data_IF_757179036020
#
_entry.id   IF_757179036020
#
_cell.length_a   1.000
_cell.length_b   1.000
_cell.length_c   1.000
_cell.angle_alpha   90.00
_cell.angle_beta   90.00
_cell.angle_gamma   90.00
#
_symmetry.space_group_name_H-M   'P 1'
#
loop_
_entity.id
_entity.type
_entity.pdbx_description
1 polymer ?
#
# COMPACT_ATOMS: atom_id res chain seq x y z
N UNK A 1 -76.64 -32.82 -20.19
CA UNK A 1 -76.69 -31.37 -19.24
C UNK A 1 -75.20 -31.43 -18.52
N UNK A 2 -74.63 -30.33 -18.75
CA UNK A 2 -73.72 -29.45 -18.23
C UNK A 2 -72.51 -30.19 -17.48
N UNK A 3 -71.57 -30.30 -17.62
CA UNK A 3 -69.85 -30.47 -16.95
C UNK A 3 -69.54 -29.73 -15.77
N UNK A 4 -69.38 -29.58 -14.25
CA UNK A 4 -69.13 -29.04 -14.06
C UNK A 4 -67.22 -29.34 -13.48
N UNK A 5 -66.20 -29.15 -13.62
CA UNK A 5 -65.28 -29.24 -12.95
C UNK A 5 -64.78 -28.52 -11.72
N UNK A 6 -64.82 -28.87 -10.77
CA UNK A 6 -64.64 -28.53 -9.58
C UNK A 6 -62.84 -28.25 -9.63
N UNK A 7 -62.14 -27.20 -10.10
CA UNK A 7 -61.11 -26.40 -9.90
C UNK A 7 -61.26 -26.19 -8.68
N UNK A 8 -60.06 -26.99 -6.99
CA UNK A 8 -59.45 -25.89 -5.78
C UNK A 8 -58.58 -25.46 -5.76
N UNK A 9 -59.25 -23.92 -6.68
CA UNK A 9 -58.31 -22.73 -6.01
C UNK A 9 -57.05 -22.87 -5.30
N UNK A 10 -56.19 -22.65 -5.81
CA UNK A 10 -54.48 -22.32 -5.25
C UNK A 10 -54.62 -21.02 -3.99
N UNK A 11 -55.01 -21.59 -2.77
CA UNK A 11 -54.96 -20.41 -1.70
C UNK A 11 -53.54 -21.05 -1.34
N UNK A 12 -52.86 -19.97 -1.95
CA UNK A 12 -52.41 -18.51 -1.61
C UNK A 12 -52.21 -18.92 0.37
N UNK A 13 -50.76 -19.35 0.15
CA UNK A 13 -50.41 -19.55 1.52
C UNK A 13 -48.93 -19.44 2.04
N UNK A 14 -48.15 -19.54 0.87
CA UNK A 14 -46.82 -19.47 0.93
C UNK A 14 -46.44 -17.60 0.47
N UNK A 15 -46.72 -17.20 1.07
CA UNK A 15 -45.93 -15.72 1.01
C UNK A 15 -45.09 -15.47 2.66
N UNK A 16 -44.67 -16.29 3.13
CA UNK A 16 -43.34 -16.61 4.00
C UNK A 16 -42.81 -15.76 2.77
N UNK A 17 -42.09 -14.48 2.30
CA UNK A 17 -41.29 -14.22 2.54
C UNK A 17 -40.52 -12.80 3.00
N UNK A 18 -40.17 -13.39 4.26
CA UNK A 18 -38.91 -12.74 4.91
C UNK A 18 -38.30 -11.68 4.66
N UNK A 19 -38.67 -10.27 4.92
CA UNK A 19 -37.77 -8.88 4.96
C UNK A 19 -36.41 -9.52 6.18
N UNK A 20 -35.35 -10.86 5.70
CA UNK A 20 -35.25 -11.11 7.16
C UNK A 20 -33.88 -11.58 6.67
N UNK A 21 -33.42 -12.40 5.67
CA UNK A 21 -32.29 -13.06 5.11
C UNK A 21 -31.06 -12.34 4.67
N UNK A 22 -31.50 -11.03 4.55
CA UNK A 22 -30.04 -9.84 4.42
C UNK A 22 -30.09 -9.50 6.21
N UNK A 23 -31.09 -9.59 6.59
CA UNK A 23 -30.41 -8.34 8.14
C UNK A 23 -29.39 -9.57 9.00
N UNK A 24 -29.90 -11.04 9.31
CA UNK A 24 -29.32 -11.90 9.44
C UNK A 24 -27.60 -12.06 9.37
N UNK A 25 -26.70 -11.76 8.00
CA UNK A 25 -25.54 -11.66 8.20
C UNK A 25 -24.68 -10.66 7.98
N UNK A 26 -25.49 -9.56 8.29
CA UNK A 26 -25.03 -7.98 7.94
C UNK A 26 -23.84 -8.09 9.12
N UNK A 27 -23.89 -8.33 10.43
CA UNK A 27 -22.96 -8.42 11.18
C UNK A 27 -21.54 -8.73 11.25
N UNK A 28 -21.73 -10.30 10.29
CA UNK A 28 -20.97 -11.29 10.20
C UNK A 28 -19.98 -10.27 8.80
N UNK A 29 -21.15 -10.27 7.72
CA UNK A 29 -20.19 -9.25 6.90
C UNK A 29 -19.93 -8.29 7.16
N UNK A 30 -20.04 -7.01 8.00
CA UNK A 30 -18.68 -6.07 8.33
C UNK A 30 -17.89 -6.80 8.97
N UNK A 31 -17.92 -7.73 10.25
CA UNK A 31 -17.05 -8.30 10.81
C UNK A 31 -15.74 -8.93 9.48
N UNK A 32 -15.96 -9.29 8.81
CA UNK A 32 -15.31 -10.24 7.80
C UNK A 32 -14.71 -9.16 7.38
N UNK A 33 -15.67 -7.95 6.57
CA UNK A 33 -14.89 -6.61 5.81
C UNK A 33 -14.03 -6.04 6.53
N UNK A 34 -13.87 -5.97 7.90
CA UNK A 34 -13.13 -5.43 8.38
C UNK A 34 -11.76 -5.71 9.07
N UNK A 35 -12.00 -7.30 9.26
CA UNK A 35 -10.74 -7.99 9.12
C UNK A 35 -9.92 -7.93 7.98
N UNK A 36 -10.47 -7.93 6.64
CA UNK A 36 -9.51 -8.22 5.20
C UNK A 36 -9.36 -6.55 5.10
N UNK A 37 -9.78 -5.54 5.27
CA UNK A 37 -9.33 -4.13 5.80
C UNK A 37 -8.47 -4.00 6.41
N UNK A 38 -8.64 -4.61 7.76
CA UNK A 38 -7.50 -4.17 8.43
C UNK A 38 -5.96 -5.02 7.92
N UNK A 39 -6.28 -6.48 7.26
CA UNK A 39 -4.72 -6.90 6.40
C UNK A 39 -4.82 -6.28 4.90
N UNK A 40 -5.45 -6.11 4.66
CA UNK A 40 -4.77 -5.00 3.43
C UNK A 40 -4.33 -3.50 3.87
N UNK A 41 -4.34 -2.96 5.33
CA UNK A 41 -4.05 -2.29 5.70
C UNK A 41 -2.62 -2.63 6.63
N UNK A 42 -2.57 -3.47 7.09
CA UNK A 42 -1.05 -4.36 8.03
C UNK A 42 -0.36 -4.41 6.27
N UNK A 43 -0.33 -5.30 5.60
CA UNK A 43 0.49 -5.18 4.01
C UNK A 43 0.82 -3.99 3.37
N UNK A 44 -0.19 -2.96 3.20
CA UNK A 44 0.27 -1.41 2.88
C UNK A 44 1.51 -0.84 3.95
N UNK A 45 1.54 -1.67 5.01
CA UNK A 45 2.23 -0.73 6.66
C UNK A 45 3.37 -1.44 6.11
N UNK A 46 3.14 -2.33 5.74
CA UNK A 46 4.52 -3.34 5.50
C UNK A 46 5.60 -3.21 4.43
N UNK A 47 4.31 -3.12 3.63
CA UNK A 47 5.07 -2.41 1.79
C UNK A 47 5.66 -1.03 2.51
N UNK A 48 5.69 -0.27 2.95
CA UNK A 48 5.84 1.23 3.45
C UNK A 48 6.93 0.86 4.59
N UNK A 49 7.22 0.05 5.48
CA UNK A 49 8.17 -0.08 6.28
C UNK A 49 9.51 -0.81 5.17
N UNK A 50 9.46 -1.98 4.76
CA UNK A 50 10.16 -2.13 3.57
C UNK A 50 11.05 -0.89 3.04
N UNK A 51 10.35 -0.63 2.31
CA UNK A 51 10.82 0.68 1.51
C UNK A 51 11.43 1.46 1.88
N UNK A 52 10.82 1.88 3.24
CA UNK A 52 11.87 2.72 4.78
C UNK A 52 13.24 2.70 4.52
N UNK A 53 13.07 1.20 5.10
CA UNK A 53 14.24 0.30 5.47
C UNK A 53 15.11 -0.11 4.59
N UNK A 54 14.92 -0.01 2.95
CA UNK A 54 16.17 -0.02 2.37
C UNK A 54 16.44 0.94 1.84
N UNK A 55 15.69 1.95 1.93
CA UNK A 55 16.26 3.86 1.23
C UNK A 55 17.15 4.00 3.03
N UNK A 56 16.73 3.32 3.97
CA UNK A 56 17.73 4.09 5.10
C UNK A 56 18.82 3.19 4.86
N UNK A 57 19.10 1.95 4.46
CA UNK A 57 20.09 1.04 4.54
C UNK A 57 21.41 1.58 2.93
N UNK A 58 20.40 1.97 2.09
CA UNK A 58 21.52 2.92 0.89
C UNK A 58 21.81 4.22 1.37
N UNK A 59 21.35 5.02 2.01
CA UNK A 59 21.50 6.00 2.88
C UNK A 59 23.30 5.58 3.87
N UNK A 60 22.80 5.31 4.70
CA UNK A 60 24.06 4.60 5.70
C UNK A 60 25.10 4.49 4.54
N UNK A 61 24.95 3.43 3.82
CA UNK A 61 26.16 2.71 3.23
C UNK A 61 26.83 3.82 1.79
N UNK A 62 26.12 4.96 1.67
CA UNK A 62 26.96 5.62 0.66
C UNK A 62 26.94 6.95 1.79
N UNK A 63 26.24 7.28 2.71
CA UNK A 63 26.87 8.12 3.81
C UNK A 63 28.69 7.78 4.23
N UNK A 64 28.61 6.45 4.69
CA UNK A 64 30.07 6.23 4.78
C UNK A 64 31.02 6.13 3.95
N UNK A 65 30.66 6.31 2.21
CA UNK A 65 31.88 6.17 0.99
C UNK A 65 31.92 7.81 1.00
N UNK A 66 30.98 8.58 1.53
CA UNK A 66 31.03 10.01 1.37
C UNK A 66 32.07 11.05 2.65
N UNK A 67 31.71 9.87 3.71
CA UNK A 67 32.93 10.17 4.93
C UNK A 67 34.14 10.24 4.85
N UNK A 68 34.25 8.64 4.36
CA UNK A 68 35.61 8.52 4.33
C UNK A 68 36.44 9.56 2.68
N UNK A 69 35.71 10.10 2.06
CA UNK A 69 35.89 10.77 1.17
C UNK A 69 36.63 12.51 1.24
N UNK A 70 35.54 12.56 2.41
CA UNK A 70 35.73 13.94 3.14
C UNK A 70 37.06 13.91 3.94
N UNK A 71 36.79 12.80 4.38
CA UNK A 71 38.71 12.62 5.30
C UNK A 71 39.80 12.91 4.80
N UNK A 72 40.06 11.84 3.45
CA UNK A 72 40.54 11.95 2.67
C UNK A 72 41.18 13.34 1.83
N UNK A 73 40.12 13.98 1.46
CA UNK A 73 40.36 15.63 1.17
C UNK A 73 41.00 16.30 2.46
N UNK A 74 40.09 16.23 3.83
CA UNK A 74 40.83 16.91 4.88
C UNK A 74 42.47 16.57 4.89
N UNK A 75 42.89 15.27 5.22
CA UNK A 75 44.17 14.57 4.89
C UNK A 75 44.65 15.82 3.54
N UNK A 76 44.39 15.65 2.73
CA UNK A 76 45.06 16.21 1.52
C UNK A 76 45.22 17.62 2.00
N UNK A 77 44.64 18.56 2.45
CA UNK A 77 44.92 19.83 3.01
C UNK A 77 45.75 19.97 4.10
N UNK A 78 45.71 19.05 4.81
CA UNK A 78 46.77 18.93 5.94
C UNK A 78 48.26 18.51 5.19
N UNK A 79 48.34 18.05 4.58
CA UNK A 79 49.50 17.76 3.67
C UNK A 79 50.08 18.78 1.95
N UNK A 80 49.39 20.11 2.41
CA UNK A 80 49.76 20.98 1.40
C UNK A 80 49.07 20.62 0.29
N UNK A 81 48.50 19.43 -0.55
CA UNK A 81 48.20 19.46 -1.72
C UNK A 81 46.45 19.68 -1.96
N UNK A 82 46.50 21.23 -1.64
CA UNK A 82 45.26 21.81 -1.91
C UNK A 82 44.63 21.50 -3.21
N UNK A 83 45.37 21.46 -4.40
CA UNK A 83 44.65 21.06 -5.92
C UNK A 83 44.39 19.59 -5.88
N UNK A 84 44.70 18.08 -5.12
CA UNK A 84 44.04 16.80 -4.58
C UNK A 84 42.65 17.49 -4.06
N UNK A 85 42.76 17.95 -2.88
CA UNK A 85 41.59 18.73 -1.93
C UNK A 85 40.83 18.99 -2.48
N UNK A 86 40.88 20.44 -3.42
CA UNK A 86 39.58 20.84 -4.34
C UNK A 86 39.11 19.68 -5.03
N UNK A 87 40.03 18.83 -5.81
CA UNK A 87 39.36 18.05 -7.05
C UNK A 87 38.38 16.59 -5.74
N UNK A 88 38.98 16.26 -4.95
CA UNK A 88 38.22 15.48 -4.59
C UNK A 88 37.40 15.86 -3.54
N UNK A 89 36.63 17.18 -3.43
CA UNK A 89 35.51 18.06 -2.61
C UNK A 89 34.79 17.64 -3.79
N UNK A 90 34.98 18.69 -5.03
CA UNK A 90 34.14 19.04 -6.12
C UNK A 90 33.19 17.23 -6.57
N UNK A 91 34.62 16.13 -6.35
CA UNK A 91 33.95 15.09 -6.75
C UNK A 91 32.92 14.09 -5.92
N UNK A 92 33.10 14.64 -4.68
CA UNK A 92 32.23 14.14 -3.62
C UNK A 92 30.90 15.04 -3.30
N UNK A 93 30.89 16.55 -4.14
CA UNK A 93 29.79 17.18 -3.73
C UNK A 93 28.80 16.81 -5.14
N UNK A 94 29.11 16.26 -6.24
CA UNK A 94 28.58 15.32 -7.32
C UNK A 94 28.17 13.99 -7.42
N UNK A 95 29.31 13.64 -6.48
CA UNK A 95 28.37 12.03 -5.99
C UNK A 95 27.46 11.96 -5.31
N UNK A 96 27.24 13.08 -4.07
CA UNK A 96 26.42 13.32 -3.31
C UNK A 96 24.89 13.77 -3.91
N UNK A 97 25.01 14.81 -5.12
CA UNK A 97 24.11 15.37 -5.29
C UNK A 97 23.46 14.29 -6.66
N UNK A 98 24.27 13.42 -7.32
CA UNK A 98 23.54 12.65 -7.94
C UNK A 98 22.47 11.29 -7.43
N UNK A 99 23.85 10.61 -6.15
CA UNK A 99 23.39 10.16 -4.92
C UNK A 99 21.95 10.29 -4.57
N UNK A 100 21.64 11.49 -4.37
CA UNK A 100 20.07 12.44 -3.59
C UNK A 100 18.82 12.14 -4.94
N UNK A 101 19.39 12.50 -5.91
CA UNK A 101 18.30 12.32 -6.82
C UNK A 101 18.19 10.93 -7.23
N UNK A 102 19.00 9.95 -7.33
CA UNK A 102 18.85 8.00 -7.22
C UNK A 102 17.72 8.00 -6.08
N UNK A 103 17.99 8.02 -4.95
CA UNK A 103 16.97 7.99 -3.92
C UNK A 103 15.79 8.60 -4.30
N UNK A 104 15.77 9.78 -4.50
CA UNK A 104 14.28 10.43 -4.71
C UNK A 104 13.41 9.58 -5.85
N UNK A 105 14.45 9.43 -6.94
CA UNK A 105 13.81 8.32 -7.87
C UNK A 105 13.04 7.32 -7.54
N UNK A 106 13.86 6.65 -6.66
CA UNK A 106 13.62 5.56 -6.16
C UNK A 106 12.19 5.03 -4.72
N UNK A 107 12.43 6.24 -4.50
CA UNK A 107 11.43 6.35 -3.33
C UNK A 107 10.17 6.54 -4.06
N UNK A 108 10.13 7.57 -5.29
CA UNK A 108 9.12 8.48 -5.97
C UNK A 108 8.51 7.17 -6.75
N UNK A 109 9.34 6.29 -6.89
CA UNK A 109 8.81 4.53 -8.16
C UNK A 109 8.00 3.48 -6.85
N UNK A 110 8.79 3.45 -5.87
CA UNK A 110 8.24 2.20 -4.83
C UNK A 110 6.83 3.08 -4.49
N UNK A 111 6.91 4.02 -4.26
CA UNK A 111 5.43 4.64 -3.40
C UNK A 111 4.84 4.42 -4.72
N UNK A 112 4.51 4.81 -5.96
CA UNK A 112 3.72 4.83 -7.12
C UNK A 112 3.26 3.52 -6.83
N UNK A 113 4.13 2.20 -6.85
CA UNK A 113 4.24 0.75 -7.23
C UNK A 113 2.96 0.55 -6.20
N UNK A 114 3.55 0.55 -4.57
CA UNK A 114 2.84 0.25 -3.60
C UNK A 114 1.36 1.14 -3.53
N UNK A 115 1.51 2.45 -3.87
CA UNK A 115 -0.35 2.59 -4.17
C UNK A 115 -0.96 2.24 -5.39
N UNK A 116 -0.37 1.92 -6.08
CA UNK A 116 -1.38 0.86 -7.19
C UNK A 116 -1.69 -0.19 -6.82
N UNK A 117 -0.70 -0.86 -5.75
CA UNK A 117 -1.04 -2.11 -5.46
C UNK A 117 -2.42 -2.09 -4.22
N UNK A 118 -2.35 -1.32 -3.52
CA UNK A 118 -3.15 -0.89 -2.45
C UNK A 118 -4.53 -0.39 -3.10
N UNK A 119 -4.81 0.57 -3.94
CA UNK A 119 -5.44 0.92 -5.07
C UNK A 119 -6.16 -0.71 -5.46
N UNK A 120 -6.09 -1.12 -5.77
CA UNK A 120 -6.48 -2.42 -6.55
C UNK A 120 -6.40 -3.32 -5.45
N UNK A 121 -6.34 -3.65 -4.10
CA UNK A 121 -6.70 -4.64 -2.98
C UNK A 121 -8.23 -4.07 -2.40
N UNK A 122 -8.04 -2.22 -2.20
CA UNK A 122 -9.37 -1.61 -1.56
C UNK A 122 -10.48 -2.63 -3.48
N UNK A 123 -10.34 -2.32 -4.45
CA UNK A 123 -10.98 -2.49 -5.48
C UNK A 123 -11.48 -3.84 -5.51
N UNK A 124 -10.29 -4.97 -5.01
CA UNK A 124 -10.85 -6.26 -4.89
C UNK A 124 -11.64 -6.16 -3.37
N UNK A 125 -11.51 -5.98 -2.62
CA UNK A 125 -12.57 -6.08 -1.43
C UNK A 125 -13.63 -5.18 -1.64
N UNK A 126 -14.18 -4.12 -2.14
CA UNK A 126 -15.32 -3.45 -2.38
C UNK A 126 -16.04 -4.63 -3.61
N UNK A 127 -15.24 -5.55 -4.13
CA UNK A 127 -16.17 -6.42 -5.60
C UNK A 127 -16.57 -7.67 -4.35
N UNK A 128 -15.76 -8.44 -3.57
CA UNK A 128 -16.16 -9.18 -2.43
C UNK A 128 -17.19 -9.20 -1.95
N UNK A 129 -17.22 -7.59 -1.51
CA UNK A 129 -18.71 -7.39 -0.47
C UNK A 129 -19.54 -6.18 -0.97
N UNK A 130 -20.23 -7.02 -1.69
CA UNK A 130 -21.10 -5.19 -2.55
C UNK A 130 -22.27 -5.41 -1.40
N UNK A 131 -22.48 -5.43 -0.64
CA UNK A 131 -23.68 -5.29 0.18
C UNK A 131 -23.11 -5.01 1.74
N UNK A 132 -22.23 -4.15 1.68
CA UNK A 132 -21.57 -3.79 2.66
C UNK A 132 -22.39 -2.76 2.99
N UNK A 133 -22.42 -1.47 2.20
CA UNK A 133 -23.15 -0.33 2.22
C UNK A 133 -24.76 -0.37 2.51
N UNK A 134 -25.59 -1.43 2.49
CA UNK A 134 -26.65 -1.96 2.60
C UNK A 134 -26.54 -2.22 4.46
N UNK A 135 -25.19 -3.20 5.26
CA UNK A 135 -25.36 -3.82 6.30
C UNK A 135 -24.89 -2.30 7.49
N UNK A 136 -24.66 -1.04 6.72
CA UNK A 136 -23.98 0.33 7.35
C UNK A 136 -25.18 0.71 8.31
N UNK A 137 -25.31 1.15 9.50
CA UNK A 137 -26.23 1.99 9.69
C UNK A 137 -26.70 3.30 9.34
#
# INVERSE_FOLDING_TARGET
>A
MKKFIALPVFALSLVSFLPSVYAQDCPQILDNYRQDSLAVIADARAEATALRDLLIEEINSEYDKFSAKADAAEGQVNSDDFKGADKTAKSVERGFKAFIKSILKRAKSGWKTSYKGIRQDVKSLRKQYPTVKQCLP
#
